data_IF_779910329910
#
_entry.id   IF_779910329910
#
_cell.length_a   1.000
_cell.length_b   1.000
_cell.length_c   1.000
_cell.angle_alpha   90.00
_cell.angle_beta   90.00
_cell.angle_gamma   90.00
#
_symmetry.space_group_name_H-M   'P 1'
#
loop_
_entity.id
_entity.type
_entity.pdbx_description
1 polymer ?
#
# COMPACT_ATOMS: atom_id res chain seq x y z
N UNK A 1 14.58 -8.16 3.22
CA UNK A 1 14.61 -6.99 2.27
C UNK A 1 13.73 -6.68 1.46
N UNK A 2 12.77 -5.71 1.39
CA UNK A 2 11.39 -6.01 0.53
C UNK A 2 11.83 -5.07 -0.85
N UNK A 3 11.85 -5.77 -2.27
CA UNK A 3 12.43 -5.08 -3.02
C UNK A 3 11.06 -4.92 -4.31
N UNK A 4 10.76 -3.75 -4.67
CA UNK A 4 10.20 -3.96 -6.08
C UNK A 4 11.39 -4.20 -7.54
N UNK A 5 10.69 -4.56 -8.41
CA UNK A 5 11.47 -4.94 -9.87
C UNK A 5 10.52 -3.88 -10.85
N UNK A 6 11.46 -2.95 -11.57
CA UNK A 6 10.96 -2.47 -12.98
C UNK A 6 12.03 -2.63 -13.69
N UNK A 7 11.69 -3.64 -14.56
CA UNK A 7 12.59 -4.41 -15.43
C UNK A 7 13.78 -5.02 -14.88
N UNK A 8 14.96 -4.86 -15.01
CA UNK A 8 16.21 -5.01 -14.49
C UNK A 8 16.49 -4.27 -13.20
N UNK A 9 16.03 -2.80 -13.04
CA UNK A 9 16.16 -2.26 -11.77
C UNK A 9 15.57 -2.96 -10.57
N UNK A 10 16.01 -3.05 -9.15
CA UNK A 10 15.78 -3.48 -7.80
C UNK A 10 15.93 -2.34 -6.89
N UNK A 11 14.49 -1.32 -7.30
CA UNK A 11 14.16 -0.65 -5.60
C UNK A 11 13.91 -1.04 -4.55
N UNK A 12 14.75 -0.56 -3.34
CA UNK A 12 14.39 -1.04 -2.17
C UNK A 12 13.22 -0.44 -1.73
N UNK A 13 12.45 -1.08 -1.40
CA UNK A 13 11.08 -0.91 -0.46
C UNK A 13 11.29 -1.31 0.93
N UNK A 14 10.66 0.10 1.74
CA UNK A 14 10.97 -0.02 3.18
C UNK A 14 9.78 -0.87 3.99
N UNK A 15 9.84 -1.79 4.77
CA UNK A 15 8.73 -1.97 5.16
C UNK A 15 7.95 -0.99 5.96
N UNK A 16 9.11 -0.37 6.95
CA UNK A 16 8.13 0.90 7.74
C UNK A 16 7.23 1.65 7.49
N UNK A 17 7.85 2.09 5.94
CA UNK A 17 6.52 2.76 4.91
C UNK A 17 5.64 1.94 4.73
N UNK A 18 5.98 0.39 4.07
CA UNK A 18 4.63 -0.28 4.10
C UNK A 18 3.33 -0.05 5.14
N UNK A 19 3.80 -0.37 6.47
CA UNK A 19 3.35 -0.28 7.62
C UNK A 19 2.45 0.79 7.67
N UNK A 20 3.23 1.90 7.67
CA UNK A 20 2.20 3.37 7.74
C UNK A 20 1.43 3.57 6.52
N UNK A 21 1.54 3.23 5.34
CA UNK A 21 0.76 3.09 4.39
C UNK A 21 -0.43 2.40 4.64
N UNK A 22 -0.31 1.08 5.29
CA UNK A 22 -1.77 0.15 5.30
C UNK A 22 -1.93 0.85 6.98
N UNK A 23 -1.83 1.71 7.71
CA UNK A 23 -1.88 2.48 8.65
C UNK A 23 -3.29 3.23 8.38
N UNK A 24 -2.92 4.00 7.19
CA UNK A 24 -3.63 5.25 6.64
C UNK A 24 -5.12 4.67 6.23
N UNK A 25 -5.45 3.19 6.08
CA UNK A 25 -6.81 2.33 5.53
C UNK A 25 -7.47 1.96 6.70
N UNK A 26 -7.07 2.28 8.24
CA UNK A 26 -7.81 2.11 9.36
C UNK A 26 -8.79 2.57 9.21
N UNK A 27 -9.64 3.46 9.21
CA UNK A 27 -11.06 3.99 8.81
C UNK A 27 -11.00 4.47 7.59
N UNK A 28 -10.39 4.44 6.68
CA UNK A 28 -10.81 4.79 4.92
C UNK A 28 -10.77 3.43 3.87
N UNK A 29 -11.50 3.06 2.85
CA UNK A 29 -11.23 2.35 1.74
C UNK A 29 -10.24 2.61 0.76
N UNK A 30 -10.11 4.39 0.57
CA UNK A 30 -9.77 4.99 -0.32
C UNK A 30 -8.58 6.43 0.69
N UNK A 31 -7.42 6.70 -0.18
CA UNK A 31 -6.83 7.61 0.31
C UNK A 31 -5.98 8.22 -0.75
N UNK A 32 -5.75 9.80 -0.29
CA UNK A 32 -4.82 10.61 -1.70
C UNK A 32 -3.53 9.71 -1.57
N UNK A 33 -3.17 9.67 -2.86
CA UNK A 33 -1.59 9.25 -3.15
C UNK A 33 -0.34 9.93 -2.52
N UNK A 34 -0.77 11.49 -2.51
CA UNK A 34 0.47 12.63 -2.19
C UNK A 34 1.18 11.85 -0.39
N UNK A 35 2.22 12.06 -0.47
CA UNK A 35 2.79 11.16 0.06
C UNK A 35 3.43 10.08 0.43
N UNK A 36 3.06 9.23 -0.71
CA UNK A 36 3.53 7.62 -1.00
C UNK A 36 4.12 7.53 -1.87
N UNK A 37 5.90 7.14 -1.19
CA UNK A 37 6.71 6.98 -2.61
C UNK A 37 6.09 6.19 -3.82
N UNK A 38 6.70 6.29 -4.26
CA UNK A 38 6.31 5.44 -5.73
C UNK A 38 6.57 4.23 -5.51
N UNK A 39 7.99 3.61 -5.11
CA UNK A 39 8.17 2.15 -4.57
C UNK A 39 7.31 1.34 -4.20
N UNK A 40 6.98 2.06 -3.09
CA UNK A 40 5.94 1.48 -2.03
C UNK A 40 4.25 1.58 -3.07
N UNK A 41 3.90 2.16 -3.81
CA UNK A 41 2.84 2.54 -4.48
C UNK A 41 2.75 0.91 -5.28
N UNK A 42 4.29 1.03 -6.30
CA UNK A 42 3.45 -0.32 -7.34
C UNK A 42 4.22 -1.45 -6.69
N UNK A 43 4.96 -1.64 -5.09
CA UNK A 43 4.99 -2.61 -4.88
C UNK A 43 3.91 -3.11 -4.66
N UNK A 44 2.87 -2.67 -3.69
CA UNK A 44 1.44 -2.93 -3.20
C UNK A 44 0.65 -3.04 -4.21
N UNK A 45 0.79 -2.27 -5.73
CA UNK A 45 -0.07 -2.88 -6.46
C UNK A 45 -0.20 -3.67 -6.71
N UNK A 46 1.45 -4.47 -7.39
CA UNK A 46 1.61 -5.70 -7.86
C UNK A 46 1.63 -6.81 -6.97
N UNK A 47 1.58 -6.61 -5.47
CA UNK A 47 0.91 -7.31 -4.83
C UNK A 47 -0.37 -7.98 -4.37
N UNK A 48 -1.09 -6.95 -5.72
CA UNK A 48 -2.71 -6.96 -6.03
C UNK A 48 -3.18 -6.34 -4.04
N UNK A 49 -2.83 -5.76 -3.27
CA UNK A 49 -3.23 -4.49 -2.24
C UNK A 49 -4.08 -3.32 -2.81
N UNK A 50 -3.05 -2.80 -3.72
CA UNK A 50 -4.10 -1.40 -4.10
C UNK A 50 -4.22 -1.22 -5.43
N UNK A 51 -5.24 -0.81 -5.12
CA UNK A 51 -5.54 0.00 -6.68
C UNK A 51 -5.03 1.64 -6.41
N UNK A 52 -3.96 1.78 -7.65
CA UNK A 52 -3.91 3.41 -8.23
C UNK A 52 -5.14 3.47 -8.94
N UNK A 53 -5.61 5.44 -8.63
CA UNK A 53 -6.60 5.98 -9.27
C UNK A 53 -5.69 6.81 -10.01
N UNK A 54 -4.73 7.02 -11.05
CA UNK A 54 -4.48 8.46 -11.41
C UNK A 54 -5.36 9.36 -11.95
N UNK A 55 -6.33 9.51 -12.11
CA UNK A 55 -7.15 10.49 -12.21
C UNK A 55 -7.85 11.31 -11.23
N UNK A 56 -7.79 10.31 -9.77
CA UNK A 56 -8.34 11.22 -8.72
C UNK A 56 -6.91 11.55 -7.66
N UNK A 57 -6.06 10.85 -8.12
CA UNK A 57 -4.77 11.24 -7.29
C UNK A 57 -5.12 10.37 -6.05
N UNK A 58 -5.46 9.28 -6.25
CA UNK A 58 -5.94 8.76 -4.89
C UNK A 58 -5.65 6.99 -5.27
N UNK A 59 -5.41 6.16 -4.07
CA UNK A 59 -5.16 4.84 -3.88
C UNK A 59 -6.14 4.11 -3.14
N UNK A 60 -6.50 2.62 -3.24
CA UNK A 60 -7.55 2.27 -2.84
C UNK A 60 -7.22 0.96 -2.49
N UNK A 61 -7.58 0.55 -1.30
CA UNK A 61 -7.08 -1.13 -1.25
C UNK A 61 -8.48 -2.10 -2.22
N UNK A 62 -7.64 -2.90 -2.51
CA UNK A 62 -8.61 -3.44 -4.05
C UNK A 62 -9.48 -4.84 -3.40
N UNK A 63 -9.75 -4.93 -2.30
CA UNK A 63 -11.07 -5.72 -2.13
C UNK A 63 -11.23 -5.36 -0.18
N UNK A 64 -12.42 -5.61 -0.32
CA UNK A 64 -13.18 -5.63 1.32
C UNK A 64 -12.47 -6.34 2.25
N UNK A 65 -12.16 -7.91 2.02
CA UNK A 65 -11.48 -8.69 2.21
C UNK A 65 -9.90 -8.36 2.84
N UNK A 66 -9.38 -7.86 1.97
CA UNK A 66 -7.67 -7.21 2.03
C UNK A 66 -7.87 -5.81 3.10
N UNK A 67 -9.13 -5.33 2.71
CA UNK A 67 -8.80 -4.31 4.01
C UNK A 67 -9.41 -4.87 5.19
N UNK A 68 -10.39 -5.81 5.18
CA UNK A 68 -10.76 -6.46 6.59
C UNK A 68 -9.67 -7.24 7.41
N UNK A 69 -8.35 -8.01 6.49
CA UNK A 69 -7.25 -8.36 7.06
C UNK A 69 -6.29 -8.00 7.55
N UNK A 70 -6.24 -6.29 6.70
CA UNK A 70 -5.27 -5.19 7.14
C UNK A 70 -5.35 -4.87 8.08
N UNK A 71 -7.12 -4.57 8.51
CA UNK A 71 -7.38 -4.09 9.97
C UNK A 71 -7.25 -4.73 10.91
N UNK A 72 -7.50 -6.14 10.87
CA UNK A 72 -7.30 -6.90 12.24
C UNK A 72 -5.93 -6.99 12.53
N UNK A 73 -4.93 -7.50 11.53
CA UNK A 73 -3.27 -7.31 11.61
C UNK A 73 -2.93 -6.05 12.54
N UNK A 74 -3.15 -4.73 11.66
CA UNK A 74 -3.54 -3.94 12.73
C UNK A 74 -3.36 -3.57 14.07
N UNK A 75 -5.08 -4.34 14.60
CA UNK A 75 -4.88 -4.37 15.66
C UNK A 75 -4.40 -5.28 16.99
N UNK A 76 -3.67 -6.34 15.86
CA UNK A 76 -2.57 -7.34 17.21
C UNK A 76 -1.51 -6.41 17.03
N UNK A 77 -0.82 -5.16 16.40
CA UNK A 77 0.14 -4.73 16.47
C UNK A 77 -0.02 -3.60 17.07
N UNK A 78 0.50 -4.17 18.23
CA UNK A 78 0.44 -3.32 20.02
C UNK A 78 1.40 -2.42 19.97
#
# INVERSE_FOLDING_TARGET
>A
KIEMEEGEEKIPVERDKVIEILKMFKDKEEIRDAGISRAEKIYLSGKNILFINPQKETVKIQSRIILTGIREILKELK
#
